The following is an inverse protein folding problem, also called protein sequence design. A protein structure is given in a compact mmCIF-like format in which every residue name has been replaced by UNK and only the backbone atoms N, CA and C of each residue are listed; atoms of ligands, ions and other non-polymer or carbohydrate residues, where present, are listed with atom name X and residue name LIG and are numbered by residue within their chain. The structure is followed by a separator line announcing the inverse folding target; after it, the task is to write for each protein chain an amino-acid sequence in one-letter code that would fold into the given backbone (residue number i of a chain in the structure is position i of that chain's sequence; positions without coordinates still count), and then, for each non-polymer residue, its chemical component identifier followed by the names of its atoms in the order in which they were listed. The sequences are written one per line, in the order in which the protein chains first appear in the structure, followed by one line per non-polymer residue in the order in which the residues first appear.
data_IF_286297300805
#
_entry.id   IF_286297300805
#
_cell.length_a   1.000
_cell.length_b   1.000
_cell.length_c   1.000
_cell.angle_alpha   90.00
_cell.angle_beta   90.00
_cell.angle_gamma   90.00
#
_symmetry.space_group_name_H-M   'P 1'
#
loop_
_entity.id
_entity.type
_entity.pdbx_description
1 polymer ?
#
# COMPACT_ATOMS: atom_id res chain seq x y z
N UNK A 1 30.17 -11.76 -12.65
CA UNK A 1 29.22 -10.61 -12.17
C UNK A 1 28.10 -11.41 -12.54
N UNK A 2 27.29 -12.01 -11.28
CA UNK A 2 26.03 -12.39 -11.66
C UNK A 2 24.89 -11.68 -11.72
N UNK A 3 24.47 -10.99 -12.90
CA UNK A 3 23.27 -10.52 -12.81
C UNK A 3 22.17 -10.49 -12.17
N UNK A 4 21.63 -9.47 -11.20
CA UNK A 4 20.58 -9.64 -10.68
C UNK A 4 19.41 -10.72 -11.37
N UNK A 5 18.57 -11.10 -10.80
CA UNK A 5 17.56 -11.96 -11.74
C UNK A 5 16.23 -10.64 -12.03
N UNK A 6 15.50 -10.92 -13.52
CA UNK A 6 14.93 -9.57 -13.51
C UNK A 6 13.30 -10.02 -13.06
N UNK A 7 13.18 -10.26 -11.34
CA UNK A 7 11.54 -10.67 -10.92
C UNK A 7 12.52 -10.03 -9.42
N UNK A 8 11.40 -9.94 -8.75
CA UNK A 8 11.81 -9.29 -7.20
C UNK A 8 10.32 -10.40 -6.60
N UNK A 9 10.45 -10.89 -5.13
CA UNK A 9 9.55 -11.82 -4.67
C UNK A 9 9.92 -11.13 -3.42
N UNK A 10 8.86 -10.79 -2.43
CA UNK A 10 8.51 -10.06 -1.21
C UNK A 10 7.53 -11.02 -0.48
N UNK A 11 7.98 -11.72 0.58
CA UNK A 11 7.08 -12.22 1.46
C UNK A 11 6.40 -11.17 2.71
N UNK A 12 5.25 -10.15 2.57
CA UNK A 12 4.84 -9.45 3.42
C UNK A 12 4.66 -10.15 4.96
N UNK A 13 4.79 -11.03 5.29
CA UNK A 13 4.96 -11.93 6.58
C UNK A 13 5.97 -11.45 6.87
N UNK A 14 7.23 -11.12 6.50
CA UNK A 14 8.88 -10.64 7.02
C UNK A 14 9.13 -9.21 7.06
N UNK A 15 8.02 -8.51 5.80
CA UNK A 15 8.55 -7.34 5.70
C UNK A 15 7.91 -6.79 7.16
N UNK A 16 9.00 -5.70 7.79
CA UNK A 16 8.41 -5.06 9.32
C UNK A 16 7.27 -3.54 8.98
N UNK A 17 6.60 -4.01 10.07
CA UNK A 17 5.49 -2.35 9.99
C UNK A 17 5.65 -1.44 10.03
N UNK A 18 5.29 -0.71 9.44
CA UNK A 18 6.02 1.14 9.70
C UNK A 18 4.07 1.60 10.09
N UNK A 19 4.65 2.91 11.00
CA UNK A 19 2.82 3.18 11.45
C UNK A 19 2.45 4.18 10.31
N UNK A 20 1.73 4.34 10.12
CA UNK A 20 1.13 5.52 9.19
C UNK A 20 -0.11 6.14 9.82
N UNK A 21 -0.51 7.54 9.03
CA UNK A 21 -1.64 8.27 9.90
C UNK A 21 -2.97 7.24 9.90
N UNK A 22 -3.25 6.09 9.26
CA UNK A 22 -4.02 5.66 9.30
C UNK A 22 -4.55 4.10 9.52
N UNK A 23 -2.97 3.91 10.60
CA UNK A 23 -2.32 2.06 11.40
C UNK A 23 -0.92 1.92 10.55
N UNK A 24 -0.65 0.44 10.24
CA UNK A 24 0.13 -0.18 10.17
C UNK A 24 0.49 -0.57 8.74
N UNK A 25 1.86 -0.35 7.90
CA UNK A 25 2.00 -0.53 6.80
C UNK A 25 2.99 -0.84 6.33
N UNK A 26 2.69 -2.26 5.51
CA UNK A 26 3.90 -2.98 5.48
C UNK A 26 4.26 -3.01 3.66
N UNK A 27 5.82 -2.94 3.41
CA UNK A 27 5.34 -1.91 1.86
C UNK A 27 6.76 -2.76 1.08
N UNK A 28 6.71 -2.48 -0.04
CA UNK A 28 7.51 -3.43 -0.68
C UNK A 28 7.32 -2.82 -2.05
N UNK A 29 8.47 -3.23 -2.73
CA UNK A 29 8.98 -2.61 -4.45
C UNK A 29 9.00 -0.84 -4.07
N UNK A 30 8.96 -0.37 -3.34
CA UNK A 30 9.16 1.21 -3.49
C UNK A 30 10.55 1.49 -4.16
N UNK A 31 11.55 1.00 -3.86
CA UNK A 31 13.23 1.04 -4.43
C UNK A 31 13.39 0.11 -5.53
N UNK A 32 12.02 -0.78 -6.12
CA UNK A 32 12.57 -1.30 -6.87
C UNK A 32 12.78 -0.95 -8.46
N UNK A 33 13.92 -1.32 -8.84
CA UNK A 33 14.91 -1.08 -9.93
C UNK A 33 14.30 -1.06 -11.82
N UNK A 34 12.83 -1.08 -11.51
CA UNK A 34 11.87 -1.01 -12.74
C UNK A 34 10.70 0.09 -12.40
N UNK A 35 10.67 0.31 -10.65
CA UNK A 35 10.06 1.69 -10.73
C UNK A 35 9.17 2.09 -11.35
N UNK A 36 7.73 0.96 -11.02
CA UNK A 36 6.76 1.14 -12.17
C UNK A 36 5.84 1.23 -11.03
N UNK A 37 5.84 0.34 -9.81
CA UNK A 37 4.58 0.77 -8.83
C UNK A 37 5.52 -0.18 -7.45
N UNK A 38 4.55 0.36 -6.08
CA UNK A 38 4.81 -0.18 -5.07
C UNK A 38 3.46 -1.01 -4.55
N UNK A 39 3.56 -1.74 -3.65
CA UNK A 39 2.46 -2.55 -3.06
C UNK A 39 2.55 -2.57 -1.53
N UNK A 40 1.75 -1.87 -0.65
CA UNK A 40 1.48 -2.09 0.68
C UNK A 40 0.21 -2.66 0.74
N UNK A 41 0.29 -3.74 1.57
CA UNK A 41 -0.71 -4.06 2.82
C UNK A 41 -0.83 -3.38 3.98
N UNK A 42 -1.92 -2.69 3.85
CA UNK A 42 -2.23 -1.83 5.28
C UNK A 42 -3.54 -2.47 6.50
N UNK A 43 -2.95 -1.70 7.60
CA UNK A 43 -3.86 -2.71 8.84
C UNK A 43 -4.48 -1.19 8.94
N UNK A 44 -5.79 -1.03 8.74
CA UNK A 44 -6.42 0.32 9.20
C UNK A 44 -6.91 -0.09 10.52
N UNK A 45 -6.33 0.78 11.49
CA UNK A 45 -6.78 0.53 12.82
C UNK A 45 -7.94 1.77 13.41
N UNK A 46 -7.88 2.91 12.69
CA UNK A 46 -8.39 3.69 13.07
C UNK A 46 -9.45 5.07 11.56
N UNK A 47 -10.37 5.69 12.06
CA UNK A 47 -10.61 6.73 10.80
C UNK A 47 -9.49 7.27 10.47
N UNK A 48 -9.26 7.59 9.02
CA UNK A 48 -8.30 8.02 8.52
C UNK A 48 -8.49 9.40 7.57
N UNK A 49 -7.71 10.29 7.84
CA UNK A 49 -7.78 11.72 7.37
C UNK A 49 -8.14 11.89 6.05
N UNK A 50 -8.84 12.11 5.25
CA UNK A 50 -9.12 12.45 3.75
C UNK A 50 -7.74 13.06 3.58
N UNK A 51 -7.06 12.38 2.71
CA UNK A 51 -5.93 12.65 2.15
C UNK A 51 -6.09 12.73 0.35
N UNK A 52 -4.59 13.33 0.02
CA UNK A 52 -5.15 14.00 -1.58
C UNK A 52 -3.56 13.31 -2.04
N UNK A 53 -3.22 12.58 -3.17
CA UNK A 53 -2.02 12.45 -3.62
C UNK A 53 -1.85 13.07 -5.56
N UNK A 54 -1.20 13.75 -5.65
CA UNK A 54 -0.36 14.82 -6.79
C UNK A 54 -0.32 14.21 -7.99
N UNK A 55 0.43 12.89 -7.67
CA UNK A 55 1.43 12.27 -8.82
C UNK A 55 1.49 10.84 -8.86
N UNK A 56 0.61 10.39 -8.04
CA UNK A 56 -0.06 8.62 -7.67
C UNK A 56 -0.90 8.76 -8.11
N UNK A 57 -1.27 7.34 -8.55
CA UNK A 57 -2.60 6.48 -8.92
C UNK A 57 -2.62 5.18 -7.74
N UNK A 58 -3.06 5.35 -6.49
CA UNK A 58 -3.52 4.16 -5.77
C UNK A 58 -4.63 2.66 -6.09
N UNK A 59 -4.17 1.89 -6.27
CA UNK A 59 -5.14 0.98 -6.15
C UNK A 59 -5.72 0.42 -5.02
N UNK A 60 -6.98 -0.02 -4.66
CA UNK A 60 -6.75 -0.57 -3.22
C UNK A 60 -7.75 -1.81 -3.22
N UNK A 61 -7.57 -3.23 -2.86
CA UNK A 61 -7.86 -4.24 -2.90
C UNK A 61 -8.39 -4.72 -1.32
N UNK A 62 -9.55 -4.56 -0.47
CA UNK A 62 -9.51 -5.08 0.37
C UNK A 62 -9.83 -6.41 0.62
N UNK A 63 -9.06 -6.86 1.25
CA UNK A 63 -8.31 -8.15 2.04
C UNK A 63 -9.59 -8.78 2.97
N UNK A 64 -10.03 -8.16 4.36
CA UNK A 64 -10.74 -8.24 4.95
C UNK A 64 -11.08 -6.84 5.52
N UNK A 65 -12.29 -7.25 6.34
CA UNK A 65 -12.58 -6.33 7.32
C UNK A 65 -14.05 -5.78 7.02
N UNK A 66 -14.89 -4.67 7.23
CA UNK A 66 -16.01 -3.70 7.09
C UNK A 66 -15.45 -2.26 7.22
N UNK A 67 -15.89 -1.04 6.22
CA UNK A 67 -15.90 0.03 6.38
C UNK A 67 -16.64 0.68 4.51
N UNK A 68 -15.83 1.48 4.65
CA UNK A 68 -16.34 2.48 3.20
C UNK A 68 -14.92 3.23 2.98
N UNK A 69 -14.91 3.35 1.42
CA UNK A 69 -14.22 4.06 1.03
C UNK A 69 -15.12 5.56 0.89
N UNK A 70 -14.41 6.74 1.10
CA UNK A 70 -14.65 8.20 0.37
C UNK A 70 -13.95 8.68 -0.30
N UNK A 71 -14.43 8.82 -1.61
CA UNK A 71 -13.59 9.55 -2.86
C UNK A 71 -14.80 10.77 -3.11
N UNK A 72 -14.02 11.57 -3.41
CA UNK A 72 -14.81 12.94 -4.03
C UNK A 72 -15.66 13.12 -3.06
N UNK A 73 -16.10 12.84 -1.56
CA UNK A 73 -17.20 13.20 -0.96
C UNK A 73 -18.27 12.23 -1.05
N UNK A 74 -17.93 11.23 -2.32
CA UNK A 74 -19.06 9.69 -2.25
C UNK A 74 -18.43 8.83 -1.33
N UNK A 75 -19.34 8.09 -0.71
CA UNK A 75 -19.24 6.85 -0.36
C UNK A 75 -19.13 5.53 -1.16
N UNK A 76 -18.66 4.82 -1.12
CA UNK A 76 -18.73 3.36 -1.75
C UNK A 76 -18.16 2.21 -0.28
N UNK A 77 -18.51 0.84 -1.02
CA UNK A 77 -18.45 -0.07 0.27
C UNK A 77 -16.96 -0.80 0.02
#
# INVERSE_FOLDING_TARGET
MTTAPAYEVVDFAAVDAVRCPCGWARRAFGDSSAGIASLHVVQIEQDSETHVHRRTTEFYYVLEGTGHLELDDERVP
#
